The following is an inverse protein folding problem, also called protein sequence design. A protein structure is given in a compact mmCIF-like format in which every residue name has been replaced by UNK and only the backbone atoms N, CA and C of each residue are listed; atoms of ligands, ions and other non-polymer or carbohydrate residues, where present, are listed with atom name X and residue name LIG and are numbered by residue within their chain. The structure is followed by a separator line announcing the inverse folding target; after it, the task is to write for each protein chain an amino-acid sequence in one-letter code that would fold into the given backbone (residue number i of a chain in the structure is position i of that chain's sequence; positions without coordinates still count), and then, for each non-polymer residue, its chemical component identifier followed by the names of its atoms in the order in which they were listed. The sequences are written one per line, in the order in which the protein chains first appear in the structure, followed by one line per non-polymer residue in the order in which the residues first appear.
data_IF_672047968262
#
_entry.id   IF_672047968262
#
_cell.length_a   1.000
_cell.length_b   1.000
_cell.length_c   1.000
_cell.angle_alpha   90.00
_cell.angle_beta   90.00
_cell.angle_gamma   90.00
#
_symmetry.space_group_name_H-M   'P 1'
#
loop_
_entity.id
_entity.type
_entity.pdbx_description
1 polymer ?
#
# COMPACT_ATOMS: atom_id res chain seq x y z
N UNK A 1 -68.14 -22.11 56.08
CA UNK A 1 -67.26 -23.23 55.86
C UNK A 1 -67.40 -23.96 54.35
N UNK A 2 -66.70 -23.59 53.26
CA UNK A 2 -66.55 -24.46 52.32
C UNK A 2 -65.42 -24.81 51.78
N UNK A 3 -65.29 -26.18 51.75
CA UNK A 3 -63.88 -26.53 51.19
C UNK A 3 -63.83 -26.61 49.51
N UNK A 4 -62.44 -26.05 48.95
CA UNK A 4 -62.48 -25.94 47.80
C UNK A 4 -61.76 -26.89 47.16
N UNK A 5 -61.79 -27.75 45.97
CA UNK A 5 -61.40 -28.67 45.77
C UNK A 5 -59.70 -28.47 44.80
N UNK A 6 -59.02 -29.31 45.41
CA UNK A 6 -57.25 -29.74 44.76
C UNK A 6 -57.77 -30.17 43.45
N UNK A 7 -56.89 -29.02 42.39
CA UNK A 7 -56.97 -29.87 40.69
C UNK A 7 -55.12 -30.49 40.51
N UNK A 8 -55.09 -31.27 40.61
CA UNK A 8 -54.24 -32.70 40.43
C UNK A 8 -53.97 -31.87 38.55
N UNK A 9 -52.79 -31.41 38.58
CA UNK A 9 -51.76 -30.89 36.82
C UNK A 9 -50.77 -32.22 37.18
N UNK A 10 -51.27 -33.63 35.74
CA UNK A 10 -50.36 -34.06 35.53
C UNK A 10 -49.37 -33.69 34.43
N UNK A 11 -48.23 -33.37 35.24
CA UNK A 11 -46.81 -32.65 34.13
C UNK A 11 -46.31 -33.85 33.10
N UNK A 12 -46.94 -33.73 31.82
CA UNK A 12 -46.25 -34.40 30.93
C UNK A 12 -44.68 -34.08 30.90
N UNK A 13 -43.74 -35.07 31.29
CA UNK A 13 -42.38 -35.06 30.64
C UNK A 13 -42.22 -35.23 28.86
N UNK A 14 -41.81 -34.52 28.60
CA UNK A 14 -40.96 -34.69 26.70
C UNK A 14 -39.59 -34.98 27.15
N UNK A 15 -39.28 -36.35 26.89
CA UNK A 15 -37.79 -36.56 26.63
C UNK A 15 -37.75 -36.15 25.66
N UNK A 16 -36.67 -35.32 26.04
CA UNK A 16 -35.55 -34.54 24.68
C UNK A 16 -34.55 -35.28 24.51
N UNK A 17 -34.52 -36.72 23.50
CA UNK A 17 -33.75 -37.07 22.99
C UNK A 17 -32.35 -36.39 21.96
N UNK A 18 -31.48 -35.74 22.80
CA UNK A 18 -30.40 -35.37 22.53
C UNK A 18 -29.44 -35.94 21.48
N UNK A 19 -29.33 -36.37 20.35
CA UNK A 19 -28.64 -36.89 19.15
C UNK A 19 -27.50 -36.30 19.36
N UNK A 20 -26.17 -36.65 19.48
CA UNK A 20 -25.00 -36.18 19.40
C UNK A 20 -24.12 -36.59 18.53
N UNK A 21 -24.74 -36.08 17.44
CA UNK A 21 -23.45 -36.38 16.05
C UNK A 21 -22.20 -35.85 16.44
N UNK A 22 -22.05 -37.11 16.42
CA UNK A 22 -20.49 -37.68 16.13
C UNK A 22 -19.79 -37.06 14.96
N UNK A 23 -19.39 -35.72 15.11
CA UNK A 23 -18.40 -35.23 13.98
C UNK A 23 -17.12 -35.31 13.89
N UNK A 24 -16.29 -36.34 12.85
CA UNK A 24 -15.17 -36.61 12.72
C UNK A 24 -13.73 -35.66 12.78
N UNK A 25 -12.90 -35.94 13.91
CA UNK A 25 -11.91 -34.91 14.31
C UNK A 25 -10.77 -34.74 12.70
N UNK A 26 -11.04 -33.37 11.78
CA UNK A 26 -9.71 -33.34 10.98
C UNK A 26 -10.76 -32.73 9.48
N UNK A 27 -11.69 -32.13 9.45
CA UNK A 27 -11.95 -31.12 8.47
C UNK A 27 -11.57 -29.68 8.80
N UNK A 28 -10.17 -29.27 7.99
CA UNK A 28 -10.12 -28.10 8.19
C UNK A 28 -11.07 -27.30 6.95
N UNK A 29 -11.93 -26.36 7.66
CA UNK A 29 -13.13 -25.83 6.87
C UNK A 29 -11.97 -24.80 6.22
N UNK A 30 -11.43 -25.11 4.56
CA UNK A 30 -10.91 -23.93 4.04
C UNK A 30 -12.26 -22.96 3.85
N UNK A 31 -11.79 -21.92 4.71
CA UNK A 31 -12.84 -20.49 3.98
C UNK A 31 -12.00 -20.40 2.63
N UNK A 32 -13.31 -21.47 1.89
CA UNK A 32 -13.16 -20.53 0.57
C UNK A 32 -13.29 -18.73 0.94
N UNK A 33 -12.01 -18.19 0.42
CA UNK A 33 -12.09 -16.45 0.35
C UNK A 33 -12.95 -16.88 -1.06
N UNK A 34 -14.00 -15.84 -1.15
CA UNK A 34 -14.61 -14.99 -2.32
C UNK A 34 -13.21 -14.70 -3.19
N UNK A 35 -13.15 -14.84 -4.26
CA UNK A 35 -12.38 -14.83 -5.06
C UNK A 35 -12.28 -12.92 -5.26
N UNK A 36 -11.51 -12.45 -4.86
CA UNK A 36 -12.09 -10.74 -4.92
C UNK A 36 -11.86 -10.76 -6.50
N UNK A 37 -12.65 -9.80 -6.76
CA UNK A 37 -12.34 -9.59 -8.52
C UNK A 37 -11.64 -8.24 -8.12
N UNK A 38 -11.12 -8.02 -8.97
CA UNK A 38 -10.22 -6.35 -8.93
C UNK A 38 -11.50 -5.72 -9.91
N UNK A 39 -11.82 -4.49 -9.28
CA UNK A 39 -12.37 -3.08 -9.74
C UNK A 39 -12.17 -3.24 -11.15
N UNK A 40 -13.34 -3.12 -12.07
CA UNK A 40 -13.14 -2.57 -13.35
C UNK A 40 -11.94 -1.84 -13.65
N UNK A 41 -11.51 -1.67 -15.20
CA UNK A 41 -10.11 -0.85 -15.49
C UNK A 41 -8.82 -1.46 -14.77
N UNK A 42 -9.08 -2.19 -13.62
CA UNK A 42 -7.79 -2.92 -12.74
C UNK A 42 -7.07 -3.86 -13.50
N UNK A 43 -5.56 -4.11 -13.54
CA UNK A 43 -5.15 -5.39 -14.15
C UNK A 43 -4.98 -6.66 -12.61
N UNK A 44 -5.01 -7.82 -13.08
CA UNK A 44 -4.72 -8.64 -12.42
C UNK A 44 -2.99 -9.09 -12.06
N UNK A 45 -2.63 -8.75 -10.72
CA UNK A 45 -0.97 -9.14 -10.51
C UNK A 45 -1.13 -10.45 -9.62
N UNK A 46 -0.29 -11.35 -10.33
CA UNK A 46 -0.01 -12.87 -9.50
C UNK A 46 0.75 -12.64 -8.70
N UNK A 47 0.22 -13.01 -7.62
CA UNK A 47 1.40 -13.45 -6.70
C UNK A 47 1.10 -14.20 -5.44
N UNK A 48 2.72 -15.26 -5.88
CA UNK A 48 2.48 -16.88 -5.46
C UNK A 48 1.66 -17.83 -5.93
N UNK A 49 0.73 -17.71 -5.38
CA UNK A 49 -0.55 -18.86 -5.52
C UNK A 49 -1.81 -17.97 -5.15
N UNK A 50 -1.80 -16.24 -4.95
CA UNK A 50 -3.25 -16.01 -5.23
C UNK A 50 -2.59 -14.25 -5.98
N UNK A 51 -3.75 -13.27 -6.24
CA UNK A 51 -3.17 -12.10 -7.19
C UNK A 51 -3.87 -11.16 -6.07
N UNK A 52 -3.34 -10.07 -6.61
CA UNK A 52 -3.45 -8.47 -6.56
C UNK A 52 -4.07 -7.93 -7.32
N UNK A 53 -5.03 -6.70 -7.28
CA UNK A 53 -5.39 -5.68 -8.31
C UNK A 53 -4.06 -4.71 -8.72
N UNK A 54 -3.62 -4.31 -9.41
CA UNK A 54 -3.20 -2.96 -9.62
C UNK A 54 -3.81 -2.31 -10.75
N UNK A 55 -4.03 -0.83 -10.94
CA UNK A 55 -4.02 0.20 -11.94
C UNK A 55 -3.49 -0.05 -13.41
N UNK A 56 -2.52 -0.34 -13.33
CA UNK A 56 -1.70 -0.25 -14.24
C UNK A 56 -0.42 0.32 -13.73
N UNK A 57 0.87 1.21 -15.02
CA UNK A 57 2.02 1.90 -14.77
C UNK A 57 1.38 3.39 -14.94
N UNK A 58 2.17 3.85 -14.05
CA UNK A 58 2.14 4.96 -14.07
C UNK A 58 2.87 6.02 -15.18
N UNK A 59 2.34 6.75 -15.73
CA UNK A 59 3.35 7.89 -16.82
C UNK A 59 3.20 9.04 -16.21
N UNK A 60 4.68 9.86 -16.11
CA UNK A 60 5.42 10.75 -15.90
C UNK A 60 4.58 12.21 -15.99
N UNK A 61 3.66 11.84 -16.99
CA UNK A 61 2.92 13.42 -17.15
C UNK A 61 2.04 13.35 -16.24
N UNK A 62 1.67 12.62 -15.75
CA UNK A 62 0.26 12.85 -14.79
C UNK A 62 0.85 12.85 -13.32
N UNK A 63 2.18 12.70 -13.32
CA UNK A 63 2.90 13.36 -12.01
C UNK A 63 3.74 14.63 -11.37
N UNK A 64 3.08 15.09 -12.36
CA UNK A 64 3.62 16.86 -12.32
C UNK A 64 5.14 17.21 -12.36
N UNK A 65 5.92 17.60 -12.44
CA UNK A 65 7.38 18.44 -12.45
C UNK A 65 8.07 18.90 -11.30
N UNK A 66 8.79 18.01 -10.44
CA UNK A 66 9.20 17.82 -9.43
C UNK A 66 10.40 19.47 -9.27
N UNK A 67 10.19 19.71 -8.25
CA UNK A 67 11.44 20.82 -8.75
C UNK A 67 12.95 20.61 -8.10
N UNK A 68 13.64 21.16 -8.95
CA UNK A 68 15.30 20.62 -8.65
C UNK A 68 15.97 20.12 -7.34
N UNK A 69 16.85 19.47 -7.54
CA UNK A 69 16.90 18.70 -6.62
C UNK A 69 18.20 19.32 -5.55
N UNK A 70 18.02 20.76 -5.23
CA UNK A 70 19.29 21.52 -4.83
C UNK A 70 19.34 21.49 -3.21
N UNK A 71 18.26 20.63 -2.68
CA UNK A 71 18.26 20.75 -1.01
C UNK A 71 18.96 19.01 -0.61
N UNK A 72 18.87 18.09 -1.73
CA UNK A 72 19.04 16.60 -0.79
C UNK A 72 20.42 16.08 0.14
N UNK A 73 21.44 17.36 -0.16
CA UNK A 73 22.71 17.12 0.66
C UNK A 73 22.70 17.19 2.37
N UNK A 74 21.75 17.74 2.75
CA UNK A 74 21.47 18.32 4.31
C UNK A 74 20.26 17.51 4.86
N UNK A 75 19.65 16.95 4.14
CA UNK A 75 18.35 15.72 4.76
C UNK A 75 19.06 14.80 5.73
N UNK A 76 17.99 14.58 6.71
CA UNK A 76 18.46 13.89 7.95
C UNK A 76 18.00 12.40 7.33
N UNK A 77 18.84 11.59 7.89
CA UNK A 77 18.72 10.04 7.16
C UNK A 77 17.26 9.71 7.18
N UNK A 78 16.79 8.89 6.65
CA UNK A 78 15.44 8.40 7.10
C UNK A 78 15.23 7.28 8.25
N UNK A 79 14.44 7.36 9.04
CA UNK A 79 14.55 6.70 10.83
C UNK A 79 14.35 5.37 10.24
N UNK A 80 14.76 4.64 11.01
CA UNK A 80 14.59 3.35 11.32
C UNK A 80 14.09 3.04 12.57
N UNK A 81 12.35 3.08 12.28
CA UNK A 81 11.71 2.92 13.89
C UNK A 81 11.74 1.55 14.85
N UNK A 82 11.92 1.75 15.95
CA UNK A 82 12.04 0.57 16.50
C UNK A 82 13.31 -0.22 16.64
N UNK A 83 13.25 -1.56 16.11
CA UNK A 83 14.55 -2.49 16.41
C UNK A 83 14.73 -2.29 14.70
N UNK A 84 14.37 -1.60 13.65
CA UNK A 84 14.44 -1.68 12.52
C UNK A 84 13.86 -2.80 11.20
N UNK A 85 13.56 -3.77 11.90
CA UNK A 85 12.83 -5.32 11.37
C UNK A 85 11.91 -6.52 12.23
N UNK A 86 11.25 -5.59 13.28
CA UNK A 86 10.14 -6.03 13.51
C UNK A 86 9.14 -5.66 13.07
N UNK A 87 7.90 -6.06 13.07
CA UNK A 87 7.10 -6.06 12.70
C UNK A 87 6.58 -5.25 11.13
N UNK A 88 5.52 -4.84 10.62
CA UNK A 88 5.28 -4.31 9.72
C UNK A 88 6.46 -3.64 8.90
N UNK A 89 6.92 -3.58 7.50
CA UNK A 89 8.14 -2.96 7.11
C UNK A 89 7.90 -2.80 5.90
N UNK A 90 8.87 -1.68 5.55
CA UNK A 90 8.94 -1.17 3.69
C UNK A 90 10.29 -1.56 3.44
N UNK A 91 10.20 -2.93 2.65
CA UNK A 91 11.65 -3.59 1.83
C UNK A 91 12.28 -2.75 0.90
N UNK A 92 13.35 -2.38 0.54
CA UNK A 92 13.77 -1.60 -0.01
C UNK A 92 14.95 -2.43 -1.17
N UNK A 93 14.67 -2.42 -2.69
CA UNK A 93 15.43 -3.50 -2.95
C UNK A 93 15.95 -2.46 -4.34
N UNK A 94 17.50 -2.34 -5.37
CA UNK A 94 17.55 -2.20 -6.26
C UNK A 94 17.56 -2.91 -7.50
N UNK A 95 16.93 -2.90 -8.38
CA UNK A 95 15.92 -3.94 -9.77
C UNK A 95 17.13 -3.79 -10.76
N UNK A 96 17.69 -4.98 -11.34
CA UNK A 96 18.43 -4.42 -12.43
C UNK A 96 18.20 -5.73 -13.44
N UNK A 97 18.07 -5.88 -14.78
CA UNK A 97 17.53 -6.76 -15.64
C UNK A 97 18.59 -8.07 -15.72
N UNK A 98 17.93 -8.85 -16.31
CA UNK A 98 19.18 -10.24 -16.51
C UNK A 98 20.06 -9.88 -17.80
N UNK A 99 21.32 -10.17 -17.78
CA UNK A 99 22.36 -9.92 -18.42
C UNK A 99 23.10 -8.39 -18.34
N UNK A 100 22.28 -7.90 -17.93
CA UNK A 100 23.31 -6.32 -17.16
C UNK A 100 23.70 -6.38 -16.07
N UNK A 101 24.87 -5.63 -15.84
CA UNK A 101 25.63 -5.62 -14.38
C UNK A 101 25.00 -4.72 -13.21
N UNK A 102 25.17 -5.18 -12.34
CA UNK A 102 24.29 -4.26 -11.05
C UNK A 102 25.03 -3.04 -10.85
N UNK A 103 24.60 -1.80 -10.70
CA UNK A 103 25.30 -0.19 -11.04
C UNK A 103 24.22 0.19 -9.32
N UNK A 104 24.40 -1.07 -8.31
CA UNK A 104 24.14 -0.54 -7.22
C UNK A 104 24.65 0.58 -6.31
N UNK A 105 25.88 0.63 -6.58
CA UNK A 105 27.06 1.64 -6.20
C UNK A 105 26.91 2.87 -6.36
N UNK A 106 26.43 3.29 -7.89
CA UNK A 106 26.01 4.59 -8.56
C UNK A 106 24.41 4.91 -7.71
N UNK A 107 23.59 3.88 -7.97
CA UNK A 107 22.31 4.63 -7.57
C UNK A 107 22.07 4.75 -5.95
N UNK A 108 22.56 3.94 -5.18
CA UNK A 108 22.32 4.02 -3.78
C UNK A 108 22.25 4.79 -2.86
N UNK A 109 22.88 6.10 -3.34
CA UNK A 109 22.83 7.76 -3.03
C UNK A 109 22.07 7.86 -3.34
N UNK A 110 21.68 7.87 -4.39
CA UNK A 110 19.95 8.45 -5.09
C UNK A 110 18.91 7.89 -4.50
N UNK A 111 18.99 6.74 -4.48
CA UNK A 111 17.65 5.81 -3.96
C UNK A 111 17.48 6.16 -2.25
N UNK A 112 18.54 6.46 -1.47
CA UNK A 112 18.62 6.91 0.06
C UNK A 112 18.41 8.22 0.22
N UNK A 113 18.21 9.31 -0.86
CA UNK A 113 17.94 10.42 -0.77
C UNK A 113 16.52 10.24 -1.36
N UNK A 114 16.00 9.31 -2.15
CA UNK A 114 14.53 9.70 -2.54
C UNK A 114 14.04 8.88 -1.05
N UNK A 115 14.55 7.76 -0.71
CA UNK A 115 13.63 7.75 0.84
C UNK A 115 13.42 8.54 1.79
N UNK A 116 14.94 9.36 2.33
CA UNK A 116 14.78 10.46 2.91
C UNK A 116 13.73 11.80 2.54
N UNK A 117 13.26 12.25 1.22
CA UNK A 117 12.57 12.93 0.99
C UNK A 117 11.07 12.83 0.71
N UNK A 118 11.05 11.20 0.67
CA UNK A 118 9.63 11.02 1.05
C UNK A 118 9.14 10.98 2.15
N UNK A 119 9.93 10.50 3.51
CA UNK A 119 10.09 10.53 4.91
C UNK A 119 9.52 11.86 4.91
N UNK A 120 10.82 12.94 4.86
CA UNK A 120 10.09 14.25 5.03
C UNK A 120 9.01 14.33 4.61
N UNK A 121 8.52 14.41 3.63
CA UNK A 121 6.95 14.96 2.93
C UNK A 121 5.81 14.44 4.04
N UNK A 122 6.39 13.16 4.10
CA UNK A 122 5.09 12.44 5.42
C UNK A 122 5.44 13.22 6.11
N UNK A 123 6.47 13.37 7.07
CA UNK A 123 6.83 13.83 8.39
C UNK A 123 6.04 15.24 8.44
N UNK A 124 6.21 15.98 7.43
CA UNK A 124 5.71 17.22 7.30
C UNK A 124 4.11 17.74 6.99
N UNK A 125 3.19 16.34 6.52
CA UNK A 125 2.18 16.27 6.25
C UNK A 125 1.09 15.93 7.85
N UNK A 126 2.17 16.17 8.93
CA UNK A 126 1.47 16.10 10.48
C UNK A 126 1.09 17.18 10.61
N UNK A 127 0.28 17.52 11.87
CA UNK A 127 0.36 18.54 12.47
C UNK A 127 0.99 18.56 13.47
N UNK A 128 1.35 17.58 14.38
CA UNK A 128 3.09 17.61 14.88
C UNK A 128 4.00 17.75 14.98
N UNK A 129 4.91 18.31 15.30
CA UNK A 129 6.11 18.32 15.24
C UNK A 129 7.51 17.57 14.94
N UNK A 130 6.59 16.23 15.34
CA UNK A 130 7.33 14.84 14.98
C UNK A 130 6.28 13.94 14.51
N UNK A 131 6.43 13.97 12.81
CA UNK A 131 4.95 13.72 12.06
C UNK A 131 4.96 11.71 11.84
N UNK A 132 4.22 11.56 11.29
CA UNK A 132 4.61 9.88 10.84
C UNK A 132 5.51 10.08 10.02
N UNK A 133 5.91 8.47 10.46
CA UNK A 133 7.78 8.15 9.50
C UNK A 133 7.47 7.18 8.91
N UNK A 134 7.57 6.00 7.47
CA UNK A 134 7.47 5.21 6.81
C UNK A 134 8.83 4.09 7.56
N UNK A 135 8.15 3.03 8.04
CA UNK A 135 9.30 2.02 8.59
C UNK A 135 9.48 0.60 7.71
N UNK A 136 10.85 1.84 7.22
CA UNK A 136 11.59 0.97 6.53
C UNK A 136 12.34 -0.11 7.14
N UNK A 137 12.41 -1.10 6.15
CA UNK A 137 13.64 -2.03 6.86
C UNK A 137 14.62 -1.83 7.27
N UNK A 138 15.58 -1.98 8.09
CA UNK A 138 16.83 -1.47 8.92
C UNK A 138 17.60 -2.86 8.88
N UNK A 139 18.87 -3.43 8.51
CA UNK A 139 19.81 -4.68 9.31
C UNK A 139 20.26 -3.59 10.28
N UNK A 140 20.55 -2.41 10.56
CA UNK A 140 20.99 -1.50 11.56
C UNK A 140 19.86 -0.40 11.52
N UNK A 141 20.07 -0.11 12.99
CA UNK A 141 19.10 0.79 13.42
C UNK A 141 19.48 2.37 13.03
N UNK A 142 20.26 2.31 11.86
CA UNK A 142 20.84 3.83 11.51
C UNK A 142 20.52 4.00 9.75
N UNK A 143 20.13 3.34 9.46
CA UNK A 143 19.48 3.73 7.83
C UNK A 143 18.90 2.33 6.99
N UNK A 144 17.77 2.44 6.60
CA UNK A 144 17.19 1.52 5.64
C UNK A 144 18.09 0.67 4.65
N UNK A 145 18.06 -0.54 4.46
CA UNK A 145 18.93 -1.32 4.33
C UNK A 145 18.54 -1.40 2.68
N UNK A 146 19.17 -1.43 1.39
CA UNK A 146 18.89 -1.34 -0.09
C UNK A 146 19.90 -2.97 -0.66
N UNK A 147 18.89 -3.31 -1.46
CA UNK A 147 19.52 -4.59 -1.79
C UNK A 147 19.63 -5.11 -2.99
N UNK A 148 20.43 -5.45 -4.00
CA UNK A 148 20.33 -5.52 -5.42
C UNK A 148 19.44 -7.08 -5.03
N UNK A 149 18.88 -7.03 -6.34
CA UNK A 149 18.21 -7.93 -6.81
C UNK A 149 17.87 -7.81 -8.79
N UNK A 150 18.32 -9.49 -8.96
CA UNK A 150 18.66 -9.27 -10.71
C UNK A 150 17.20 -9.83 -10.88
N UNK A 151 16.58 -8.55 -11.82
CA UNK A 151 15.35 -8.80 -12.65
C UNK A 151 15.08 -9.73 -13.52
N UNK A 152 13.84 -10.77 -14.01
CA UNK A 152 13.30 -11.58 -14.82
C UNK A 152 13.49 -10.65 -16.19
N UNK A 153 13.72 -10.89 -17.03
CA UNK A 153 12.84 -9.34 -18.12
C UNK A 153 11.88 -10.69 -18.49
N UNK A 154 10.50 -9.83 -18.82
CA UNK A 154 9.36 -10.41 -19.14
C UNK A 154 8.86 -9.67 -20.20
N UNK A 155 8.71 -10.19 -21.52
CA UNK A 155 8.10 -9.35 -22.73
C UNK A 155 9.00 -9.00 -23.89
N UNK A 156 8.53 -8.80 -24.68
CA UNK A 156 9.06 -8.82 -25.96
C UNK A 156 9.71 -7.31 -26.32
N UNK A 157 9.66 -5.75 -25.51
CA UNK A 157 9.91 -5.02 -25.67
C UNK A 157 10.71 -4.22 -24.30
N UNK A 158 11.16 -5.58 -23.47
CA UNK A 158 12.34 -5.30 -22.22
C UNK A 158 11.51 -4.04 -21.04
N UNK A 159 9.82 -4.37 -21.03
CA UNK A 159 9.05 -3.38 -20.02
C UNK A 159 9.11 -4.29 -18.51
N UNK A 160 9.49 -3.52 -18.12
CA UNK A 160 9.01 -4.39 -16.27
C UNK A 160 8.08 -3.69 -15.94
N UNK A 161 7.04 -4.55 -15.31
CA UNK A 161 5.44 -4.79 -14.88
C UNK A 161 5.51 -4.50 -13.08
N UNK A 162 4.87 -4.31 -12.45
CA UNK A 162 5.18 -4.84 -11.12
C UNK A 162 4.84 -6.13 -11.17
N UNK A 163 4.27 -7.18 -11.91
CA UNK A 163 4.02 -8.73 -12.27
C UNK A 163 5.66 -8.96 -12.11
N UNK A 164 6.44 -8.81 -12.94
CA UNK A 164 7.47 -9.49 -13.67
C UNK A 164 8.72 -8.98 -12.18
N UNK A 165 8.38 -7.81 -11.54
CA UNK A 165 8.71 -7.42 -10.13
C UNK A 165 8.78 -8.37 -9.41
N UNK A 166 7.68 -8.69 -9.35
CA UNK A 166 7.07 -9.55 -8.10
C UNK A 166 7.36 -11.17 -8.06
N UNK A 167 7.29 -11.48 -9.78
CA UNK A 167 8.12 -12.61 -10.23
C UNK A 167 9.64 -12.82 -9.76
N UNK A 168 10.56 -11.86 -10.17
CA UNK A 168 12.03 -11.90 -9.96
C UNK A 168 12.26 -11.66 -8.27
N UNK A 169 11.22 -10.86 -7.63
CA UNK A 169 11.41 -11.55 -5.79
C UNK A 169 11.24 -12.40 -5.49
N UNK A 170 9.58 -13.34 -5.83
CA UNK A 170 9.60 -14.52 -5.29
C UNK A 170 10.33 -15.88 -6.08
N UNK A 171 11.19 -15.95 -7.03
CA UNK A 171 12.26 -16.35 -7.64
C UNK A 171 13.69 -16.23 -6.70
N UNK A 172 13.69 -14.71 -6.44
CA UNK A 172 15.14 -14.71 -5.87
C UNK A 172 14.75 -15.13 -4.01
N UNK A 173 14.22 -14.52 -3.61
CA UNK A 173 14.34 -14.14 -2.75
C UNK A 173 12.60 -14.83 -1.85
N UNK A 174 12.24 -15.80 -2.58
CA UNK A 174 11.10 -15.92 -2.51
C UNK A 174 11.32 -17.56 -1.27
N UNK A 175 11.90 -18.23 -1.61
CA UNK A 175 12.74 -18.80 -0.93
C UNK A 175 12.77 -18.44 0.82
N UNK A 176 13.33 -17.07 0.74
CA UNK A 176 13.31 -16.25 2.08
C UNK A 176 11.99 -15.27 2.11
N UNK A 177 11.30 -14.93 1.20
CA UNK A 177 10.19 -14.39 1.60
C UNK A 177 8.69 -14.81 2.09
N UNK A 178 9.22 -16.74 1.56
CA UNK A 178 8.00 -17.63 2.74
C UNK A 178 8.20 -17.78 4.02
N UNK A 179 8.78 -16.53 4.49
CA UNK A 179 8.55 -16.47 5.85
C UNK A 179 7.44 -16.43 6.10
N UNK A 180 7.43 -16.39 7.75
CA UNK A 180 6.09 -16.06 8.18
C UNK A 180 5.56 -14.84 7.90
N UNK A 181 6.40 -13.36 8.23
CA UNK A 181 6.28 -12.25 7.70
C UNK A 181 5.55 -11.56 6.30
N UNK A 182 6.07 -12.70 5.39
CA UNK A 182 5.60 -11.96 3.73
C UNK A 182 4.49 -13.13 4.07
N UNK A 183 4.02 -14.13 4.80
CA UNK A 183 2.66 -14.81 4.47
C UNK A 183 1.38 -13.88 5.47
N UNK A 184 2.35 -13.28 6.24
CA UNK A 184 1.33 -12.62 7.24
C UNK A 184 0.99 -11.51 6.71
N UNK A 185 1.31 -11.31 5.14
CA UNK A 185 0.85 -9.30 4.45
C UNK A 185 2.16 -8.75 5.54
N UNK A 186 2.73 -8.94 6.45
CA UNK A 186 3.57 -7.83 7.32
C UNK A 186 4.50 -6.71 6.07
N UNK A 187 4.61 -6.98 4.63
CA UNK A 187 5.72 -6.61 4.38
C UNK A 187 5.37 -5.97 3.13
N UNK A 188 5.93 -4.48 2.78
CA UNK A 188 5.78 -3.72 1.77
C UNK A 188 7.08 -4.12 0.90
N UNK A 189 7.34 -4.39 -0.60
CA UNK A 189 8.37 -4.45 -1.41
C UNK A 189 8.47 -3.82 -2.06
N UNK A 190 9.69 -2.25 -2.23
CA UNK A 190 9.78 -1.55 -2.77
C UNK A 190 10.86 -1.89 -3.77
N UNK A 191 10.80 -1.80 -5.25
CA UNK A 191 11.78 -1.78 -6.01
C UNK A 191 11.94 -0.93 -6.87
N UNK A 192 13.29 0.07 -6.76
CA UNK A 192 13.69 0.68 -7.75
C UNK A 192 14.74 0.51 -8.76
N UNK A 193 14.18 0.20 -10.33
CA UNK A 193 14.36 -0.61 -11.03
C UNK A 193 15.08 0.25 -11.94
N UNK A 194 16.40 0.12 -12.32
CA UNK A 194 17.38 0.27 -13.39
C UNK A 194 17.56 0.07 -14.74
N UNK A 195 18.16 0.76 -15.78
CA UNK A 195 18.27 0.00 -16.94
C UNK A 195 17.24 0.06 -18.09
N UNK A 196 16.43 1.15 -17.59
CA UNK A 196 15.24 1.18 -18.42
C UNK A 196 15.39 2.28 -19.42
N UNK A 197 16.45 2.83 -19.30
CA UNK A 197 16.90 4.05 -20.88
C UNK A 197 16.24 3.79 -22.08
N UNK A 198 15.91 3.82 -22.84
CA UNK A 198 15.06 4.07 -24.28
C UNK A 198 13.77 2.83 -24.15
N UNK A 199 13.29 2.26 -23.01
CA UNK A 199 12.31 1.25 -22.86
C UNK A 199 10.88 2.71 -22.34
N UNK A 200 9.98 2.25 -23.57
CA UNK A 200 8.62 2.20 -23.01
C UNK A 200 8.26 1.66 -21.60
N UNK A 201 8.50 2.01 -20.23
CA UNK A 201 8.15 1.88 -19.28
C UNK A 201 7.28 3.19 -18.15
N UNK A 202 5.97 2.29 -17.32
CA UNK A 202 6.16 3.09 -16.14
C UNK A 202 6.87 3.98 -15.76
N UNK A 203 6.71 5.24 -15.00
CA UNK A 203 7.20 5.72 -13.85
C UNK A 203 7.08 4.78 -12.46
N UNK A 204 6.49 4.00 -12.41
CA UNK A 204 5.68 3.50 -11.18
C UNK A 204 4.60 2.54 -11.64
N UNK A 205 4.67 1.38 -10.66
CA UNK A 205 3.40 1.06 -10.75
C UNK A 205 3.68 0.05 -9.49
N UNK A 206 2.21 -0.62 -8.71
CA UNK A 206 1.75 -0.78 -7.43
C UNK A 206 0.88 -2.12 -7.66
N UNK A 207 1.04 -2.73 -6.34
CA UNK A 207 -0.18 -3.50 -6.16
C UNK A 207 -1.27 -2.63 -5.17
N UNK A 208 -2.75 -2.25 -5.84
CA UNK A 208 -3.38 -1.97 -5.32
C UNK A 208 -4.15 -2.73 -4.46
N UNK A 209 -4.34 -1.98 -2.77
CA UNK A 209 -5.47 -2.94 -1.87
C UNK A 209 -6.36 -2.46 -1.84
N UNK A 210 -7.65 -3.07 -2.28
CA UNK A 210 -8.81 -2.16 -2.49
C UNK A 210 -9.88 -2.77 -0.96
N UNK A 211 -10.30 -1.92 -0.39
CA UNK A 211 -11.47 -2.40 0.74
C UNK A 211 -12.45 -1.47 1.03
N UNK A 212 -13.57 -0.90 0.29
CA UNK A 212 -14.63 -0.48 0.49
C UNK A 212 -15.45 -0.16 1.24
N UNK A 213 -15.29 -1.32 1.83
CA UNK A 213 -16.09 -1.91 2.76
C UNK A 213 -15.86 -0.99 4.37
N UNK A 214 -16.99 -0.13 4.68
CA UNK A 214 -17.02 0.61 6.06
C UNK A 214 -16.35 -0.23 7.44
N UNK A 215 -15.25 0.25 7.71
CA UNK A 215 -15.03 -0.83 9.15
C UNK A 215 -15.02 0.20 10.30
N UNK A 216 -15.68 0.28 11.31
CA UNK A 216 -15.92 1.27 11.77
C UNK A 216 -15.27 1.00 13.23
N UNK A 217 -14.71 1.71 14.04
CA UNK A 217 -14.47 2.46 15.66
C UNK A 217 -12.60 1.69 15.17
N UNK A 218 -12.21 0.47 14.36
CA UNK A 218 -10.83 0.30 14.37
C UNK A 218 -9.65 0.83 13.08
N UNK A 219 -10.88 1.20 11.75
CA UNK A 219 -9.93 1.13 10.62
C UNK A 219 -9.32 -0.21 10.73
N UNK A 220 -9.75 -1.09 11.05
CA UNK A 220 -8.90 -2.52 11.27
C UNK A 220 -8.39 -3.34 9.77
N UNK A 221 -9.32 -2.78 8.92
CA UNK A 221 -9.08 -3.40 7.61
C UNK A 221 -7.56 -3.03 7.22
N UNK A 222 -6.72 -2.08 7.71
CA UNK A 222 -5.45 -2.41 7.90
C UNK A 222 -4.72 -2.83 7.88
N UNK A 223 -5.27 -3.57 9.15
CA UNK A 223 -4.31 -4.74 9.33
C UNK A 223 -4.44 -5.92 9.58
N UNK A 224 -5.56 -6.28 8.73
CA UNK A 224 -5.95 -7.80 8.68
C UNK A 224 -5.43 -7.94 7.03
N UNK A 225 -5.18 -7.30 6.32
CA UNK A 225 -4.90 -7.74 4.59
C UNK A 225 -3.51 -8.86 5.02
N UNK A 226 -4.03 -9.93 3.73
CA UNK A 226 -3.06 -10.66 3.67
C UNK A 226 -2.14 -10.73 2.54
N UNK A 227 -1.33 -11.44 2.48
CA UNK A 227 -0.52 -10.99 0.99
C UNK A 227 0.81 -9.76 1.32
N UNK A 228 1.37 -10.16 0.53
CA UNK A 228 2.64 -8.89 0.27
C UNK A 228 2.53 -7.97 -0.36
N UNK A 229 3.20 -7.24 -0.37
CA UNK A 229 2.54 -6.12 -1.41
C UNK A 229 3.64 -5.47 -2.27
N UNK A 230 3.41 -4.79 -3.64
CA UNK A 230 4.64 -4.02 -3.91
C UNK A 230 5.07 -3.22 -4.85
N UNK A 231 5.57 -2.29 -5.02
CA UNK A 231 5.55 -1.23 -5.60
C UNK A 231 7.04 -1.37 -6.65
N UNK A 232 6.42 -0.93 -7.76
CA UNK A 232 7.71 -0.05 -8.56
C UNK A 232 8.32 1.06 -8.76
N UNK A 233 9.15 1.38 -8.62
CA UNK A 233 9.84 2.68 -8.89
C UNK A 233 11.10 3.25 -10.17
N UNK A 234 10.89 3.45 -11.37
CA UNK A 234 11.83 3.32 -12.09
C UNK A 234 12.95 4.27 -11.77
N UNK A 235 14.16 4.06 -12.02
CA UNK A 235 15.56 5.30 -11.37
C UNK A 235 15.53 6.08 -13.14
N UNK A 236 15.90 7.18 -12.93
CA UNK A 236 16.64 8.15 -13.79
C UNK A 236 15.89 9.39 -14.32
N UNK A 237 15.16 9.60 -13.08
CA UNK A 237 14.19 10.71 -13.17
C UNK A 237 14.72 11.86 -11.95
N UNK A 238 15.85 11.41 -11.44
CA UNK A 238 16.58 12.29 -10.39
C UNK A 238 15.29 12.31 -8.75
N UNK A 239 16.38 12.46 -7.69
CA UNK A 239 15.52 11.80 -6.28
C UNK A 239 14.66 12.45 -6.15
N UNK A 240 14.25 13.94 -6.49
CA UNK A 240 12.49 14.44 -5.99
C UNK A 240 11.74 13.90 -6.82
N UNK A 241 11.99 13.46 -7.98
CA UNK A 241 10.95 12.56 -9.18
C UNK A 241 10.81 11.14 -8.33
N UNK A 242 11.49 10.36 -8.02
CA UNK A 242 11.91 9.31 -7.52
C UNK A 242 11.05 9.02 -6.58
N UNK A 243 11.12 10.43 -5.22
CA UNK A 243 10.58 10.23 -4.07
C UNK A 243 8.93 10.62 -4.05
N UNK A 244 8.70 11.34 -5.15
CA UNK A 244 6.99 11.27 -5.51
C UNK A 244 6.55 9.88 -5.90
N UNK A 245 7.13 9.40 -7.21
CA UNK A 245 6.94 7.95 -7.38
C UNK A 245 6.96 7.24 -6.23
N UNK A 246 7.89 6.75 -5.11
CA UNK A 246 7.48 6.13 -4.85
C UNK A 246 6.62 6.50 -3.51
N UNK A 247 6.55 7.88 -3.22
CA UNK A 247 5.51 8.16 -2.17
C UNK A 247 3.57 7.56 -2.68
N UNK A 248 3.76 7.91 -4.17
CA UNK A 248 2.45 7.52 -4.65
C UNK A 248 2.36 5.97 -4.80
N UNK A 249 3.29 5.19 -5.31
CA UNK A 249 3.19 4.08 -5.33
C UNK A 249 3.15 2.97 -3.63
N UNK A 250 3.72 3.40 -2.94
CA UNK A 250 3.77 3.26 -1.58
C UNK A 250 2.25 3.02 -1.24
N UNK A 251 1.82 4.65 -1.40
CA UNK A 251 0.12 4.77 -0.91
C UNK A 251 -0.41 3.98 -1.82
N UNK A 252 -0.76 3.49 -3.04
CA UNK A 252 -1.35 2.49 -3.21
C UNK A 252 -1.24 0.98 -2.31
N UNK A 253 -0.08 0.76 -2.22
CA UNK A 253 0.29 -0.34 -1.51
C UNK A 253 -0.60 -0.44 -0.39
N UNK A 254 -0.61 0.69 0.30
CA UNK A 254 -0.99 0.88 1.76
C UNK A 254 -2.73 1.26 1.88
N UNK A 255 -3.39 1.12 0.41
CA UNK A 255 -4.58 1.32 0.56
C UNK A 255 -4.81 2.67 -0.05
N UNK A 256 -4.13 3.43 -0.11
CA UNK A 256 -4.74 5.05 -0.64
C UNK A 256 -5.46 4.92 -1.84
N UNK A 257 -6.33 6.26 -1.86
CA UNK A 257 -7.70 6.23 -2.57
C UNK A 257 -8.91 5.42 -2.83
N UNK A 258 -9.65 4.60 -2.02
CA UNK A 258 -10.52 3.52 -2.76
C UNK A 258 -11.59 4.31 -3.35
N UNK A 259 -12.14 3.24 -3.85
CA UNK A 259 -13.67 3.75 -4.54
C UNK A 259 -14.75 5.17 -4.01
N UNK A 260 -14.82 4.74 -2.69
CA UNK A 260 -15.85 5.60 -2.27
C UNK A 260 -15.02 6.77 -1.26
N UNK A 261 -14.33 6.98 -1.55
CA UNK A 261 -13.10 8.72 -1.19
C UNK A 261 -13.56 9.41 -1.98
N UNK A 262 -14.13 10.16 -0.97
CA UNK A 262 -15.08 11.63 -1.60
C UNK A 262 -14.44 12.72 -3.17
N UNK A 263 -12.95 12.20 -2.82
CA UNK A 263 -12.27 12.98 -3.94
C UNK A 263 -11.45 11.51 -5.31
N UNK A 264 -12.32 10.01 -4.98
CA UNK A 264 -12.16 9.51 -6.22
C UNK A 264 -12.42 9.38 -7.33
N UNK A 265 -10.72 8.87 -8.14
CA UNK A 265 -11.65 9.05 -9.59
C UNK A 265 -12.30 7.64 -9.93
N UNK A 266 -12.51 7.11 -9.13
CA UNK A 266 -12.51 5.46 -9.10
C UNK A 266 -12.19 4.28 -9.60
N UNK A 267 -10.67 4.56 -10.25
CA UNK A 267 -9.85 3.75 -10.47
C UNK A 267 -8.73 3.85 -9.39
N UNK A 268 -8.56 4.26 -8.23
CA UNK A 268 -7.17 4.28 -7.49
C UNK A 268 -6.75 5.45 -7.41
N UNK A 269 -7.24 6.52 -7.94
CA UNK A 269 -6.47 7.99 -7.99
C UNK A 269 -7.49 9.15 -7.62
N UNK A 270 -7.22 9.65 -7.14
CA UNK A 270 -8.15 10.87 -6.88
C UNK A 270 -7.88 12.30 -8.07
N UNK A 271 -8.91 13.43 -7.50
CA UNK A 271 -8.75 14.53 -8.93
C UNK A 271 -8.58 15.47 -8.42
N UNK A 272 -8.07 15.67 -7.45
CA UNK A 272 -7.64 17.12 -6.54
C UNK A 272 -5.61 17.20 -6.94
N UNK A 273 -5.65 18.54 -7.86
CA UNK A 273 -4.20 18.81 -8.12
C UNK A 273 -3.61 18.96 -7.15
N UNK A 274 -2.11 18.84 -6.76
CA UNK A 274 -1.49 18.78 -5.52
C UNK A 274 -1.33 17.34 -4.92
N UNK A 275 -2.35 16.70 -4.81
CA UNK A 275 -2.25 15.51 -4.07
C UNK A 275 -0.97 14.38 -4.47
N UNK A 276 -0.50 13.94 -3.65
CA UNK A 276 0.42 13.11 -4.34
C UNK A 276 -0.07 11.61 -5.21
N UNK A 277 -1.65 11.41 -5.09
CA UNK A 277 -2.05 10.12 -5.57
C UNK A 277 -2.47 10.65 -6.48
N UNK A 278 -3.13 11.97 -6.98
CA UNK A 278 -4.20 12.89 -7.94
C UNK A 278 -3.64 12.74 -9.52
N UNK A 279 -4.14 12.34 -10.06
CA UNK A 279 -3.74 12.91 -11.95
C UNK A 279 -5.24 12.37 -12.56
N UNK A 280 -5.57 12.81 -13.45
CA UNK A 280 -6.43 12.44 -14.79
C UNK A 280 -5.64 10.67 -15.07
N UNK A 281 -6.32 10.02 -14.42
CA UNK A 281 -6.13 8.46 -14.75
C UNK A 281 -7.31 7.85 -15.70
N UNK A 282 -8.02 8.28 -16.47
CA UNK A 282 -9.45 8.20 -17.22
C UNK A 282 -10.56 7.30 -16.20
N UNK A 283 -10.19 7.23 -15.47
CA UNK A 283 -11.02 6.72 -14.45
C UNK A 283 -12.48 7.17 -14.55
N UNK A 284 -13.42 6.72 -14.00
CA UNK A 284 -14.90 7.14 -14.57
C UNK A 284 -15.20 8.43 -14.30
N UNK A 285 -14.97 9.00 -12.94
CA UNK A 285 -14.80 10.54 -13.10
C UNK A 285 -14.75 11.26 -14.32
N UNK A 286 -13.61 11.35 -14.74
CA UNK A 286 -12.98 11.57 -16.17
C UNK A 286 -14.04 11.52 -17.11
N UNK A 287 -14.25 10.24 -17.12
CA UNK A 287 -15.03 9.81 -18.05
C UNK A 287 -16.16 10.39 -18.20
N UNK A 288 -16.86 10.41 -17.16
CA UNK A 288 -18.02 11.73 -17.11
C UNK A 288 -17.83 13.14 -17.12
N UNK A 289 -16.66 13.76 -17.75
CA UNK A 289 -16.51 14.86 -17.88
C UNK A 289 -15.66 15.41 -16.84
N UNK A 290 -15.61 14.82 -16.05
CA UNK A 290 -14.55 15.28 -14.55
C UNK A 290 -13.78 16.16 -14.99
N UNK A 291 -12.66 17.06 -13.90
CA UNK A 291 -11.91 17.80 -13.98
C UNK A 291 -10.87 17.71 -12.88
N UNK A 292 -9.61 18.39 -13.12
CA UNK A 292 -8.79 18.32 -12.16
C UNK A 292 -9.18 19.46 -11.24
N UNK A 293 -9.57 19.35 -9.90
CA UNK A 293 -9.72 20.41 -9.24
C UNK A 293 -8.59 21.09 -7.98
N UNK A 294 -8.00 22.14 -8.09
CA UNK A 294 -7.07 22.75 -7.32
C UNK A 294 -8.17 22.93 -5.75
N UNK A 295 -7.95 22.22 -4.75
CA UNK A 295 -8.32 22.10 -3.28
C UNK A 295 -7.44 22.77 -2.44
N UNK A 296 -6.23 22.18 -2.26
CA UNK A 296 -5.17 22.74 -1.74
C UNK A 296 -3.81 23.42 -2.52
N UNK A 297 -3.12 24.54 -1.80
CA UNK A 297 -2.17 24.96 -2.72
C UNK A 297 -1.14 24.44 -2.89
N UNK A 298 -0.45 24.32 -4.29
CA UNK A 298 0.78 23.78 -4.82
C UNK A 298 2.07 23.84 -3.27
N UNK A 299 2.57 22.70 -3.11
CA UNK A 299 3.66 22.98 -2.40
C UNK A 299 4.81 23.89 -2.71
N UNK A 300 5.09 24.64 -2.13
CA UNK A 300 6.95 25.14 -2.43
C UNK A 300 7.51 24.13 -2.77
N UNK A 301 8.59 24.11 -3.91
CA UNK A 301 9.03 23.36 -4.59
C UNK A 301 8.79 22.34 -5.42
N UNK A 302 7.28 22.48 -5.74
CA UNK A 302 6.72 21.59 -6.29
C UNK A 302 6.57 20.18 -5.96
N UNK A 303 6.31 20.32 -4.83
CA UNK A 303 6.26 19.06 -3.58
C UNK A 303 4.64 18.63 -3.54
N UNK A 304 3.95 17.60 -3.75
CA UNK A 304 2.81 17.25 -3.71
C UNK A 304 2.56 17.14 -2.21
N UNK A 305 1.21 17.29 -1.94
CA UNK A 305 0.80 16.88 -0.55
C UNK A 305 0.26 15.51 -0.08
N UNK A 306 0.22 14.99 0.49
CA UNK A 306 -0.15 13.69 0.88
C UNK A 306 -1.56 13.40 0.46
N UNK A 307 -1.98 14.09 1.15
CA UNK A 307 -3.93 14.22 1.41
C UNK A 307 -4.13 15.48 1.37
N UNK A 308 -4.99 15.78 0.20
CA UNK A 308 -5.11 17.42 0.33
C UNK A 308 -6.61 17.52 0.65
N UNK A 309 -6.44 18.31 2.09
CA UNK A 309 -8.08 18.35 2.87
C UNK A 309 -7.90 17.11 4.28
N UNK A 310 -7.26 16.11 3.97
CA UNK A 310 -7.33 15.17 5.13
C UNK A 310 -8.42 14.14 5.02
N UNK A 311 -9.12 13.75 3.97
CA UNK A 311 -10.42 13.34 3.73
C UNK A 311 -10.71 12.22 2.82
N UNK A 312 -9.48 11.80 1.80
CA UNK A 312 -9.59 11.21 1.00
C UNK A 312 -9.57 9.93 1.72
N UNK A 313 -7.49 9.65 2.27
CA UNK A 313 -7.41 8.12 2.60
C UNK A 313 -5.75 8.71 3.26
N UNK A 314 -5.36 9.89 3.82
CA UNK A 314 -4.58 10.01 4.74
C UNK A 314 -5.18 10.89 5.83
N UNK A 315 -5.97 10.49 7.02
CA UNK A 315 -5.74 11.48 8.23
C UNK A 315 -5.06 11.36 9.49
N UNK A 316 -4.18 11.95 9.94
CA UNK A 316 -3.71 11.39 11.49
C UNK A 316 -4.70 12.10 12.31
N UNK A 317 -5.50 12.95 12.62
CA UNK A 317 -6.83 13.15 13.35
C UNK A 317 -8.35 13.63 12.39
N UNK A 318 -8.92 12.60 12.05
CA UNK A 318 -9.71 12.58 10.95
C UNK A 318 -10.86 13.37 11.96
N UNK A 319 -11.84 14.21 11.66
CA UNK A 319 -12.44 14.99 12.22
C UNK A 319 -14.21 14.01 11.98
N UNK A 320 -14.89 14.28 13.66
CA UNK A 320 -15.60 13.18 13.86
C UNK A 320 -16.74 13.31 12.30
N UNK A 321 -17.35 12.19 11.93
CA UNK A 321 -18.24 12.08 10.84
C UNK A 321 -17.90 12.36 9.11
N UNK A 322 -16.33 12.52 9.36
CA UNK A 322 -15.54 12.04 7.93
C UNK A 322 -15.75 11.10 7.80
N UNK A 323 -15.26 11.14 5.87
CA UNK A 323 -15.14 9.36 5.54
C UNK A 323 -14.01 8.32 6.19
N UNK A 324 -12.88 8.97 6.59
CA UNK A 324 -11.89 8.63 7.17
C UNK A 324 -12.07 8.45 8.62
N UNK A 325 -13.25 8.12 9.27
CA UNK A 325 -13.35 8.03 10.52
C UNK A 325 -13.89 6.29 10.38
N UNK A 326 -14.44 5.84 9.57
CA UNK A 326 -14.96 4.77 9.39
C UNK A 326 -14.80 3.74 8.41
N UNK A 327 -13.84 4.39 6.80
CA UNK A 327 -13.60 3.92 6.23
C UNK A 327 -11.35 3.94 5.87
N UNK A 328 -11.14 3.21 5.27
CA UNK A 328 -9.78 2.88 4.79
C UNK A 328 -8.87 4.46 5.03
N UNK A 329 -8.49 4.64 6.05
CA UNK A 329 -7.27 5.66 6.25
C UNK A 329 -5.80 5.00 6.41
N UNK A 330 -4.83 5.43 5.32
CA UNK A 330 -3.27 5.00 5.58
C UNK A 330 -2.75 5.15 6.80
N UNK A 331 -2.81 6.29 7.32
CA UNK A 331 -2.29 6.99 8.31
C UNK A 331 -2.60 6.18 10.19
N UNK A 332 -3.06 5.12 9.69
CA UNK A 332 -3.57 3.83 10.84
C UNK A 332 -3.14 2.97 10.27
N UNK A 333 -1.97 2.71 9.20
CA UNK A 333 -1.40 1.38 8.70
C UNK A 333 -0.61 0.84 9.55
N UNK A 334 -0.36 -0.04 9.62
CA UNK A 334 1.44 -0.60 11.02
C UNK A 334 2.56 -0.10 9.76
N UNK A 335 2.63 0.63 8.57
CA UNK A 335 3.80 0.67 7.85
C UNK A 335 4.33 1.74 7.97
N UNK A 336 3.62 2.63 8.66
CA UNK A 336 3.70 3.96 8.95
C UNK A 336 3.88 4.15 10.51
N UNK A 337 4.70 5.40 11.64
CA UNK A 337 5.13 5.26 12.81
C UNK A 337 5.46 6.77 13.25
N UNK A 338 4.79 6.50 14.70
CA UNK A 338 5.23 8.28 14.94
C UNK A 338 6.74 8.19 15.86
N UNK A 339 7.47 6.83 15.65
CA UNK A 339 8.93 7.47 16.25
C UNK A 339 9.77 7.08 15.06
N UNK A 340 10.99 7.87 15.51
CA UNK A 340 11.74 8.11 14.26
C UNK A 340 12.90 6.41 14.95
#
# INVERSE_FOLDING_TARGET
MRRAPRILALGSIVLVTVMLAWSPPGGHATVAHAEKVCPAGMVIVHVGDGHACSHGGDELTGLGTPATAARAAALPEAPCPGNGARGRRIRVFYGYPKGTTARLADHKATIADALRTADLNLDAQSPEADGQHYRFWCETDVRPTIRAIQLVAVGADNAYSVNDVITSLTDQVGRGLGSANHRAGRMVYVVFVDHLDGVAAPAGQATLYWDDDPAPASNANNLTVLGPRFAMVRLGYGVATEAHILQHEVGHTLGAVQGSAPHSSGAGHCFELSDVMCYDDGGPYFQEGGELVTTCPAMPDGQHVWDCGGDDWYAVEPADGTYLIDHWNVARSGWLSWQR
#
